data_IF_793281338395
#
_entry.id   IF_793281338395
#
_cell.length_a   1.000
_cell.length_b   1.000
_cell.length_c   1.000
_cell.angle_alpha   90.00
_cell.angle_beta   90.00
_cell.angle_gamma   90.00
#
_symmetry.space_group_name_H-M   'P 1'
#
loop_
_entity.id
_entity.type
_entity.pdbx_description
1 polymer ?
#
# COMPACT_ATOMS: atom_id res chain seq x y z
N UNK A 1 -7.58 10.61 15.76
CA UNK A 1 -8.47 9.83 15.01
C UNK A 1 -7.17 8.25 15.02
N UNK A 2 -8.24 6.96 15.35
CA UNK A 2 -7.95 6.05 15.28
C UNK A 2 -7.16 5.31 13.60
N UNK A 3 -6.39 5.11 13.74
CA UNK A 3 -6.18 4.29 12.73
C UNK A 3 -6.57 3.67 11.98
N UNK A 4 -6.80 3.32 10.46
CA UNK A 4 -7.56 2.61 9.75
C UNK A 4 -6.65 1.00 10.12
N UNK A 5 -7.96 0.16 10.22
CA UNK A 5 -7.53 -1.21 9.80
C UNK A 5 -7.76 -2.17 8.53
N UNK A 6 -7.23 -3.02 8.17
CA UNK A 6 -7.43 -3.36 6.87
C UNK A 6 -8.79 -4.51 7.26
N UNK A 7 -9.91 -3.85 6.43
CA UNK A 7 -11.07 -5.33 6.66
C UNK A 7 -11.13 -6.26 5.36
N UNK A 8 -10.37 -5.72 4.19
CA UNK A 8 -10.52 -6.76 3.05
C UNK A 8 -9.64 -7.68 2.59
N UNK A 9 -8.35 -7.46 3.41
CA UNK A 9 -7.40 -8.25 3.14
C UNK A 9 -7.00 -9.40 3.87
N UNK A 10 -6.98 -10.65 3.04
CA UNK A 10 -6.85 -11.81 4.09
C UNK A 10 -5.92 -12.61 3.21
N UNK A 11 -5.34 -13.50 4.05
CA UNK A 11 -4.07 -14.14 3.71
C UNK A 11 -2.48 -13.87 3.87
N UNK A 12 -2.29 -12.73 4.49
CA UNK A 12 -1.11 -12.19 4.87
C UNK A 12 -0.55 -12.65 6.73
N UNK A 13 0.35 -12.83 6.82
CA UNK A 13 0.62 -13.73 7.63
C UNK A 13 0.55 -12.80 9.53
N UNK A 14 0.20 -13.40 10.12
CA UNK A 14 0.77 -12.96 11.59
C UNK A 14 1.42 -12.12 12.59
N UNK A 15 1.31 -10.41 12.95
CA UNK A 15 1.80 -10.37 13.00
C UNK A 15 1.58 -8.72 13.56
N UNK A 16 2.06 -8.07 13.90
CA UNK A 16 1.72 -6.78 13.66
C UNK A 16 1.52 -5.70 13.09
N UNK A 17 0.51 -4.57 12.97
CA UNK A 17 -0.41 -4.48 11.84
C UNK A 17 0.45 -2.74 11.96
N UNK A 18 1.18 -2.46 10.93
CA UNK A 18 1.20 -0.81 11.68
C UNK A 18 0.57 0.03 10.35
N UNK A 19 -0.37 0.86 10.83
CA UNK A 19 -0.47 1.46 9.61
C UNK A 19 0.77 2.57 8.93
N UNK A 20 0.69 3.03 8.23
CA UNK A 20 1.79 3.69 7.35
C UNK A 20 1.20 5.39 7.19
N UNK A 21 0.50 5.32 5.99
CA UNK A 21 -0.30 6.26 5.38
C UNK A 21 -1.03 6.14 4.80
N UNK A 22 -2.27 7.20 4.30
CA UNK A 22 -3.43 7.28 3.02
C UNK A 22 -2.73 8.22 1.99
N UNK A 23 -2.90 7.97 0.37
CA UNK A 23 -2.01 8.86 -0.23
C UNK A 23 -3.30 8.34 -1.52
N UNK A 24 -3.73 9.75 -2.32
CA UNK A 24 -4.55 9.66 -3.23
C UNK A 24 -3.51 9.12 -4.64
N UNK A 25 -3.70 8.51 -5.31
CA UNK A 25 -2.74 7.79 -6.52
C UNK A 25 -2.74 8.71 -7.53
N UNK A 26 -1.68 9.50 -7.74
CA UNK A 26 -1.18 9.81 -9.15
C UNK A 26 -1.10 9.39 -10.52
N UNK A 27 -0.95 9.62 -11.29
CA UNK A 27 -0.53 8.86 -12.69
C UNK A 27 0.72 8.55 -12.83
N UNK A 28 1.63 9.33 -12.49
CA UNK A 28 2.89 8.55 -12.41
C UNK A 28 3.42 7.36 -11.16
N UNK A 29 2.07 7.48 -9.98
CA UNK A 29 2.21 6.77 -8.90
C UNK A 29 1.97 4.98 -9.43
N UNK A 30 1.06 5.05 -10.42
CA UNK A 30 0.24 4.19 -11.22
C UNK A 30 1.77 3.13 -12.38
N UNK A 31 1.96 4.75 -13.25
CA UNK A 31 2.59 3.82 -14.26
C UNK A 31 4.38 3.93 -13.55
N UNK A 32 5.08 4.56 -12.74
CA UNK A 32 6.27 4.99 -12.42
C UNK A 32 6.42 4.01 -10.50
N UNK A 33 5.63 3.83 -10.22
CA UNK A 33 5.93 3.41 -8.98
C UNK A 33 5.21 3.85 -7.64
N UNK A 34 5.29 3.44 -6.64
CA UNK A 34 4.53 4.19 -5.84
C UNK A 34 5.41 4.32 -4.76
N UNK A 35 5.85 5.94 -4.35
CA UNK A 35 6.98 6.15 -3.22
C UNK A 35 5.68 6.11 -1.86
N UNK A 36 6.94 5.20 -0.88
CA UNK A 36 6.23 5.16 0.37
C UNK A 36 6.75 6.26 1.45
N UNK A 37 6.01 6.74 1.80
CA UNK A 37 5.85 7.67 2.88
C UNK A 37 5.63 8.17 4.25
N UNK A 38 6.29 8.89 4.44
CA UNK A 38 5.67 9.25 6.62
C UNK A 38 6.66 7.52 7.23
N UNK A 39 5.97 7.59 7.90
CA UNK A 39 6.23 5.89 9.06
C UNK A 39 6.75 4.87 8.74
N UNK A 40 6.59 4.85 6.86
CA UNK A 40 6.93 3.52 6.38
C UNK A 40 8.55 3.97 5.93
N UNK A 41 8.86 4.63 6.16
CA UNK A 41 10.70 4.89 6.15
C UNK A 41 11.21 4.63 7.17
N UNK A 42 10.33 5.02 8.73
CA UNK A 42 10.73 4.51 9.80
C UNK A 42 11.36 2.95 10.04
N UNK A 43 10.58 1.89 9.58
CA UNK A 43 10.34 0.78 9.67
C UNK A 43 11.01 0.33 8.75
N UNK A 44 11.22 0.59 7.45
CA UNK A 44 11.79 -0.06 6.23
C UNK A 44 13.60 0.31 6.20
N UNK A 45 13.99 1.86 6.93
CA UNK A 45 15.27 1.91 7.24
C UNK A 45 16.29 0.69 8.34
N UNK A 46 15.45 0.05 8.73
CA UNK A 46 16.02 -1.25 9.49
C UNK A 46 16.57 -2.28 8.31
N UNK A 47 16.27 -1.87 7.07
CA UNK A 47 16.22 -3.17 6.07
C UNK A 47 17.25 -2.50 4.86
N UNK A 48 18.03 -3.15 4.08
CA UNK A 48 18.74 -2.97 3.12
C UNK A 48 18.21 -2.10 2.35
N UNK A 49 18.72 -1.22 1.20
CA UNK A 49 19.03 -0.52 -0.12
C UNK A 49 17.52 -0.94 -0.73
N UNK A 50 17.39 -2.83 -1.14
CA UNK A 50 16.66 -3.29 -2.01
C UNK A 50 16.19 -3.99 -1.04
N UNK A 51 14.32 -4.07 -0.71
CA UNK A 51 13.73 -5.00 -0.04
C UNK A 51 12.49 -5.59 -1.09
N UNK A 52 12.68 -7.23 -1.19
CA UNK A 52 11.82 -7.84 -1.74
C UNK A 52 10.71 -8.91 -0.40
N UNK A 53 9.60 -7.84 -0.64
CA UNK A 53 8.51 -8.34 0.42
C UNK A 53 6.97 -8.71 -0.55
N UNK A 54 5.94 -8.93 0.01
CA UNK A 54 4.89 -9.62 -0.81
C UNK A 54 3.67 -8.42 -0.02
N UNK A 55 3.19 -7.48 -1.12
CA UNK A 55 2.07 -6.79 -1.06
C UNK A 55 1.07 -7.58 -1.07
N UNK A 56 -0.26 -7.12 -0.46
CA UNK A 56 -1.47 -8.44 -0.31
C UNK A 56 -2.50 -7.01 -0.54
N UNK A 57 -3.34 -7.07 -1.41
CA UNK A 57 -4.55 -6.33 -1.67
C UNK A 57 -6.06 -7.50 -1.70
N UNK A 58 -6.98 -6.86 -1.46
CA UNK A 58 -8.09 -7.88 -1.66
C UNK A 58 -8.32 -8.26 -2.43
N UNK A 59 -7.71 -8.48 -3.70
CA UNK A 59 -7.96 -8.86 -5.01
C UNK A 59 -6.93 -9.59 -5.26
N UNK A 60 -5.51 -9.48 -5.28
CA UNK A 60 -4.30 -9.72 -5.17
C UNK A 60 -3.16 -9.84 -4.12
N UNK A 61 -2.00 -10.61 -4.52
CA UNK A 61 -0.91 -10.80 -3.94
C UNK A 61 -0.03 -11.24 -4.50
N UNK A 62 1.09 -10.08 -4.85
CA UNK A 62 2.20 -9.76 -5.69
C UNK A 62 3.83 -9.88 -4.80
N UNK A 63 4.52 -10.51 -5.28
CA UNK A 63 5.71 -10.20 -4.66
C UNK A 63 6.28 -8.35 -5.52
N UNK A 64 7.12 -7.63 -4.73
CA UNK A 64 6.75 -6.11 -4.67
C UNK A 64 8.45 -6.20 -4.16
N UNK A 65 9.16 -5.69 -4.92
CA UNK A 65 10.62 -4.50 -5.19
C UNK A 65 10.86 -3.27 -4.28
N UNK A 66 10.74 -3.14 -3.13
CA UNK A 66 10.82 -1.84 -2.45
C UNK A 66 12.29 -1.24 -3.24
N UNK A 67 12.41 -0.32 -3.27
CA UNK A 67 13.62 0.54 -4.14
C UNK A 67 14.39 1.89 -3.21
N UNK A 68 14.93 1.52 -2.27
CA UNK A 68 15.21 3.12 -2.01
C UNK A 68 16.04 4.14 -2.31
N UNK A 69 15.73 4.80 -3.24
CA UNK A 69 16.22 5.82 -3.67
C UNK A 69 17.43 6.24 -3.19
N UNK A 70 18.94 6.35 -3.69
CA UNK A 70 20.34 6.39 -3.16
C UNK A 70 20.54 7.93 -2.58
N UNK A 71 19.74 9.15 -2.99
CA UNK A 71 19.38 9.99 -2.07
C UNK A 71 18.54 11.01 -1.31
N UNK A 72 17.23 10.17 -1.25
CA UNK A 72 16.11 10.22 -0.47
C UNK A 72 15.54 9.10 0.61
N UNK A 73 15.51 9.21 1.77
CA UNK A 73 15.42 7.98 2.75
C UNK A 73 13.55 7.76 1.90
N UNK A 74 13.42 7.58 0.64
CA UNK A 74 12.37 7.27 0.02
C UNK A 74 12.22 6.24 -0.40
N UNK A 75 11.39 4.88 0.30
CA UNK A 75 11.23 3.69 -0.81
C UNK A 75 9.95 3.83 -1.86
N UNK A 76 10.57 3.11 -3.05
CA UNK A 76 9.27 3.15 -3.89
C UNK A 76 8.76 1.85 -4.37
N UNK A 77 7.74 1.57 -4.35
CA UNK A 77 7.29 -0.01 -4.66
C UNK A 77 7.37 0.61 -6.62
N UNK A 78 8.07 -0.71 -6.71
CA UNK A 78 8.76 -0.82 -8.41
C UNK A 78 8.50 -1.99 -9.02
N UNK A 79 8.76 -1.94 -10.35
CA UNK A 79 8.66 -3.38 -11.18
C UNK A 79 7.63 -4.10 -11.52
N UNK A 80 7.47 -4.81 -11.93
CA UNK A 80 6.38 -6.06 -12.67
C UNK A 80 5.51 -6.28 -11.67
N UNK A 81 5.56 -6.41 -10.33
CA UNK A 81 4.72 -6.80 -9.09
C UNK A 81 3.96 -5.68 -8.99
N UNK A 82 4.29 -4.42 -9.09
CA UNK A 82 3.09 -3.77 -8.72
C UNK A 82 2.30 -3.32 -10.40
N UNK A 83 2.55 -3.30 -11.02
CA UNK A 83 1.89 -3.01 -12.25
C UNK A 83 1.02 -4.42 -12.33
N UNK A 84 0.80 -5.70 -12.10
CA UNK A 84 0.27 -6.10 -11.87
C UNK A 84 -1.06 -6.21 -11.01
N UNK A 85 -0.47 -5.85 -9.89
CA UNK A 85 -1.37 -5.16 -8.87
C UNK A 85 -2.39 -4.29 -8.87
N UNK A 86 -1.36 -2.91 -9.55
CA UNK A 86 -2.67 -1.93 -10.09
C UNK A 86 -3.41 -2.30 -11.28
N UNK A 87 -3.53 -3.35 -12.54
CA UNK A 87 -4.32 -3.50 -12.68
C UNK A 87 -5.18 -4.48 -12.13
N UNK A 88 -4.96 -5.25 -11.34
CA UNK A 88 -6.12 -6.27 -11.05
C UNK A 88 -6.82 -5.39 -10.25
N UNK A 89 -6.34 -4.59 -8.98
CA UNK A 89 -7.06 -4.05 -8.44
C UNK A 89 -7.61 -2.74 -9.04
N UNK A 90 -7.19 -2.67 -10.68
CA UNK A 90 -8.24 -1.56 -10.88
C UNK A 90 -7.57 -0.18 -10.27
N UNK A 91 -6.37 0.30 -10.06
CA UNK A 91 -6.02 1.34 -9.67
C UNK A 91 -6.21 2.69 -10.99
N UNK A 92 -7.04 3.53 -10.62
CA UNK A 92 -6.69 4.55 -11.57
C UNK A 92 -6.30 5.73 -10.69
N UNK A 93 -5.87 7.11 -11.20
CA UNK A 93 -5.23 8.26 -11.07
C UNK A 93 -6.82 8.53 -9.97
N UNK A 94 -6.59 9.57 -9.02
CA UNK A 94 -7.37 10.02 -8.09
C UNK A 94 -8.23 8.94 -7.07
N UNK A 95 -7.91 7.77 -6.88
CA UNK A 95 -8.31 7.13 -5.64
C UNK A 95 -7.45 7.27 -4.79
N UNK A 96 -8.28 7.25 -3.57
CA UNK A 96 -7.31 7.17 -2.38
C UNK A 96 -7.25 5.43 -1.87
N UNK A 97 -5.86 5.31 -1.17
CA UNK A 97 -5.24 4.05 -1.02
C UNK A 97 -4.52 4.10 0.55
N UNK A 98 -4.68 3.45 1.60
CA UNK A 98 -4.72 3.03 2.64
C UNK A 98 -3.07 1.73 2.85
N UNK A 99 -1.96 2.46 3.46
CA UNK A 99 -1.35 0.85 3.37
C UNK A 99 -0.87 0.96 4.54
N UNK A 100 -0.74 -0.12 5.02
CA UNK A 100 0.01 -0.27 6.00
C UNK A 100 1.10 -1.86 6.19
N UNK A 101 1.81 -1.93 7.26
CA UNK A 101 3.06 -2.77 6.87
C UNK A 101 2.65 -3.76 8.27
N UNK A 102 2.93 -4.86 7.62
CA UNK A 102 3.11 -6.11 8.77
C UNK A 102 4.47 -6.94 8.97
N UNK A 103 4.89 -6.63 10.19
CA UNK A 103 6.04 -7.08 10.64
C UNK A 103 5.95 -8.69 11.89
N UNK A 104 6.26 -9.55 11.02
CA UNK A 104 6.19 -10.63 11.52
C UNK A 104 6.93 -11.26 12.74
N UNK A 105 6.01 -11.59 13.90
CA UNK A 105 7.03 -11.10 15.20
C UNK A 105 7.94 -12.52 15.38
N UNK A 106 8.30 -13.14 14.71
CA UNK A 106 9.36 -14.59 14.62
C UNK A 106 10.27 -14.09 13.16
N UNK A 107 10.23 -13.53 12.21
CA UNK A 107 10.43 -14.01 11.06
C UNK A 107 11.16 -12.80 10.39
N UNK A 108 11.21 -12.15 10.92
CA UNK A 108 11.85 -10.81 10.74
C UNK A 108 11.59 -9.93 9.06
N UNK A 109 10.76 -10.63 8.82
CA UNK A 109 9.87 -10.42 7.20
C UNK A 109 8.51 -9.47 7.51
N UNK A 110 9.13 -8.33 6.69
CA UNK A 110 8.24 -7.50 6.59
C UNK A 110 7.06 -7.88 5.26
N UNK A 111 5.76 -7.47 5.29
CA UNK A 111 4.81 -7.58 4.52
C UNK A 111 4.08 -5.90 4.17
N UNK A 112 3.48 -5.53 3.22
CA UNK A 112 2.98 -5.16 3.44
C UNK A 112 1.13 -4.93 2.51
N UNK A 113 0.34 -3.97 3.14
CA UNK A 113 -1.01 -4.53 2.91
C UNK A 113 -1.23 -2.79 2.10
N UNK A 114 -2.38 -3.06 1.22
CA UNK A 114 -2.80 -1.86 0.46
C UNK A 114 -4.57 -2.46 0.15
N UNK A 115 -4.97 -0.98 0.58
CA UNK A 115 -6.87 -1.13 0.31
C UNK A 115 -6.77 -0.10 -0.35
N UNK A 116 -7.89 0.22 -1.49
CA UNK A 116 -8.62 1.41 -1.54
C UNK A 116 -9.35 1.65 -0.97
N UNK A 117 -9.54 2.87 -0.72
CA UNK A 117 -11.01 3.42 0.10
C UNK A 117 -12.63 3.50 -0.86
N UNK A 118 -13.13 2.82 -0.52
CA UNK A 118 -14.47 3.35 -1.35
C UNK A 118 -14.73 4.44 -1.06
N UNK A 119 -14.93 5.77 -2.32
CA UNK A 119 -15.23 6.63 -2.25
C UNK A 119 -17.03 6.64 -2.08
N UNK A 120 -16.92 7.05 -0.49
CA UNK A 120 -18.54 7.60 0.00
C UNK A 120 -19.48 7.47 -0.94
N UNK A 121 -20.18 6.83 -1.66
CA UNK A 121 -21.33 7.28 -2.84
C UNK A 121 -22.07 8.20 -1.68
N UNK A 122 -21.77 9.55 -2.52
CA UNK A 122 -22.72 10.84 -2.37
C UNK A 122 -23.84 9.81 -3.35
N UNK A 123 -24.99 9.51 -2.05
CA UNK A 123 -26.10 9.54 -2.26
C UNK A 123 -27.54 10.42 -2.65
N UNK A 124 -27.38 11.33 -3.90
CA UNK A 124 -27.89 12.56 -4.17
C UNK A 124 -29.57 12.15 -3.49
N UNK A 125 -29.69 12.15 -2.14
CA UNK A 125 -30.96 11.91 -2.39
C UNK A 125 -32.05 13.37 -3.65
N UNK A 126 -32.16 12.79 -4.50
CA UNK A 126 -32.96 13.27 -5.25
C UNK A 126 -34.66 12.62 -4.55
N UNK A 127 -35.12 13.72 -3.75
CA UNK A 127 -36.70 13.37 -3.38
C UNK A 127 -37.44 14.40 -4.41
N UNK A 128 -37.81 13.58 -5.47
CA UNK A 128 -38.67 14.16 -6.57
C UNK A 128 -39.92 14.56 -5.32
N UNK A 129 -40.02 15.98 -6.27
CA UNK A 129 -41.54 17.03 -5.35
C UNK A 129 -42.53 16.23 -5.94
#
# INVERSE_FOLDING_TARGET
MANPQPEEIQGYPAGDIHYQFRKKLSNADINDGLPLVGDAVTILSNFNEQINTRLYTPYCNHEVTLTQAHSTSTYTLTGKGWKDIAANDGLVEGLEVDFWAVTAANSNQLCLLMQVIPMKKIIYAHEED
#
